data_IF_682134078044
#
_entry.id   IF_682134078044
#
_cell.length_a   1.000
_cell.length_b   1.000
_cell.length_c   1.000
_cell.angle_alpha   90.00
_cell.angle_beta   90.00
_cell.angle_gamma   90.00
#
_symmetry.space_group_name_H-M   'P 1'
#
loop_
_entity.id
_entity.type
_entity.pdbx_description
1 polymer ?
#
# COMPACT_ATOMS: atom_id res chain seq x y z
N UNK A 1 -24.44 54.64 -9.11
CA UNK A 1 -24.71 53.94 -8.25
C UNK A 1 -23.37 52.67 -8.29
N UNK A 2 -22.08 53.33 -7.88
CA UNK A 2 -21.85 53.67 -6.06
C UNK A 2 -21.51 52.21 -5.53
N UNK A 3 -20.14 51.51 -5.24
CA UNK A 3 -19.34 52.50 -4.45
C UNK A 3 -18.52 51.36 -3.58
N UNK A 4 -17.29 51.25 -3.32
CA UNK A 4 -16.74 50.12 -2.78
C UNK A 4 -15.34 49.91 -2.94
N UNK A 5 -14.20 50.81 -3.29
CA UNK A 5 -13.25 50.85 -2.72
C UNK A 5 -12.72 50.76 -1.41
N UNK A 6 -12.98 49.44 -1.18
CA UNK A 6 -11.99 49.46 0.13
C UNK A 6 -10.95 48.53 -0.36
N UNK A 7 -9.62 49.13 -0.07
CA UNK A 7 -8.42 48.34 0.06
C UNK A 7 -8.53 47.86 1.40
N UNK A 8 -8.85 46.15 0.92
CA UNK A 8 -9.07 45.23 1.80
C UNK A 8 -7.49 44.69 1.99
N UNK A 9 -6.95 44.22 2.37
CA UNK A 9 -5.42 44.23 2.88
C UNK A 9 -4.49 43.29 1.88
N UNK A 10 -3.13 43.77 1.30
CA UNK A 10 -2.44 42.50 1.39
C UNK A 10 -2.15 41.41 1.71
N UNK A 11 -3.23 40.70 1.54
CA UNK A 11 -3.19 39.48 3.01
C UNK A 11 -4.75 38.56 2.19
N UNK A 12 -5.34 38.85 1.36
CA UNK A 12 -6.36 37.43 0.71
C UNK A 12 -5.72 37.25 -0.27
N UNK A 13 -5.53 35.80 0.38
CA UNK A 13 -4.81 34.18 -0.55
C UNK A 13 -6.03 33.93 -1.93
N UNK A 14 -7.23 34.69 -2.20
CA UNK A 14 -8.06 34.56 -2.80
C UNK A 14 -7.55 35.63 -4.42
N UNK A 15 -7.43 34.59 -5.55
CA UNK A 15 -7.31 35.75 -6.33
C UNK A 15 -8.36 36.66 -6.66
N UNK A 16 -7.94 37.53 -7.73
CA UNK A 16 -9.06 38.69 -8.27
C UNK A 16 -9.67 38.35 -9.70
N UNK A 17 -8.62 37.41 -10.27
CA UNK A 17 -8.75 36.67 -11.77
C UNK A 17 -8.45 35.46 -11.13
N UNK A 18 -9.20 34.72 -12.18
CA UNK A 18 -9.21 33.08 -12.36
C UNK A 18 -8.12 33.19 -13.32
N UNK A 19 -6.94 32.74 -13.14
CA UNK A 19 -6.29 31.56 -14.25
C UNK A 19 -6.42 30.94 -15.19
N UNK A 20 -7.41 30.11 -15.04
CA UNK A 20 -7.93 29.00 -15.97
C UNK A 20 -8.83 28.44 -15.00
N UNK A 21 -10.11 27.68 -16.07
CA UNK A 21 -11.29 27.16 -15.69
C UNK A 21 -10.80 26.10 -15.14
N UNK A 22 -11.96 25.47 -14.07
CA UNK A 22 -11.75 24.57 -13.34
C UNK A 22 -12.94 23.56 -13.47
N UNK A 23 -12.75 22.29 -13.86
CA UNK A 23 -14.01 21.54 -13.82
C UNK A 23 -14.66 20.72 -13.15
N UNK A 24 -15.73 20.39 -13.33
CA UNK A 24 -16.64 19.76 -11.70
C UNK A 24 -16.35 17.99 -12.33
N UNK A 25 -15.77 17.41 -11.32
CA UNK A 25 -15.29 15.99 -10.71
C UNK A 25 -16.64 15.11 -11.18
N UNK A 26 -16.29 13.86 -12.22
CA UNK A 26 -17.20 13.26 -12.67
C UNK A 26 -17.00 11.92 -11.11
N UNK A 27 -18.10 11.72 -10.46
CA UNK A 27 -18.50 11.41 -8.93
C UNK A 27 -18.01 9.24 -9.57
N UNK A 28 -18.24 8.73 -10.78
CA UNK A 28 -17.99 7.78 -11.43
C UNK A 28 -16.38 7.56 -11.46
N UNK A 29 -15.57 8.69 -12.14
CA UNK A 29 -14.03 8.23 -12.67
C UNK A 29 -13.56 8.93 -11.20
N UNK A 30 -14.04 9.74 -10.29
CA UNK A 30 -13.53 9.70 -9.14
C UNK A 30 -13.36 7.70 -8.15
N UNK A 31 -14.50 7.99 -8.24
CA UNK A 31 -14.33 6.28 -7.63
C UNK A 31 -13.39 5.21 -7.89
N UNK A 32 -13.62 4.93 -9.19
CA UNK A 32 -12.85 4.27 -9.83
C UNK A 32 -11.23 4.33 -10.34
N UNK A 33 -10.81 5.55 -9.63
CA UNK A 33 -9.79 5.94 -9.28
C UNK A 33 -9.16 5.24 -7.69
N UNK A 34 -10.04 5.38 -7.07
CA UNK A 34 -9.46 4.73 -5.75
C UNK A 34 -9.29 3.32 -5.78
N UNK A 35 -10.15 2.37 -6.09
CA UNK A 35 -10.23 1.07 -6.40
C UNK A 35 -8.34 0.33 -6.99
N UNK A 36 -7.53 1.07 -7.96
CA UNK A 36 -6.10 0.30 -8.31
C UNK A 36 -5.42 1.08 -7.44
N UNK A 37 -5.68 1.93 -6.35
CA UNK A 37 -5.00 2.20 -5.20
C UNK A 37 -5.00 0.98 -4.32
N UNK A 38 -5.72 0.48 -3.80
CA UNK A 38 -5.28 -0.95 -2.73
C UNK A 38 -5.87 -1.91 -3.07
N UNK A 39 -6.61 -2.06 -4.30
CA UNK A 39 -6.97 -3.38 -4.73
C UNK A 39 -5.96 -3.92 -5.65
N UNK A 40 -5.25 -5.08 -5.58
CA UNK A 40 -3.85 -6.01 -6.40
C UNK A 40 -4.59 -5.52 -8.04
N UNK A 41 -3.61 -5.71 -8.76
CA UNK A 41 -3.81 -4.92 -9.85
C UNK A 41 -2.73 -4.97 -10.80
N UNK A 42 -2.94 -3.98 -12.16
CA UNK A 42 -1.66 -3.75 -12.55
C UNK A 42 -0.81 -2.67 -12.39
N UNK A 43 -1.51 -1.63 -11.09
CA UNK A 43 -0.11 -0.87 -10.72
C UNK A 43 0.08 -1.29 -9.16
N UNK A 44 -0.06 -2.04 -8.46
CA UNK A 44 0.03 -2.35 -6.80
C UNK A 44 1.37 -2.55 -6.83
N UNK A 45 2.29 -2.65 -7.85
CA UNK A 45 4.31 -3.27 -7.67
C UNK A 45 4.38 -1.58 -7.36
N UNK A 46 3.46 -0.77 -8.40
CA UNK A 46 4.43 0.97 -8.94
C UNK A 46 3.47 2.26 -7.93
N UNK A 47 2.52 1.57 -7.18
CA UNK A 47 1.36 2.87 -6.43
C UNK A 47 2.26 3.35 -5.04
N UNK A 48 1.97 4.51 -4.28
CA UNK A 48 2.66 5.01 -3.47
C UNK A 48 2.42 3.62 -2.13
N UNK A 49 1.14 3.00 -2.19
CA UNK A 49 1.17 1.83 -0.93
C UNK A 49 2.48 0.27 -1.44
N UNK A 50 3.18 0.44 -2.83
CA UNK A 50 4.40 -0.77 -3.13
C UNK A 50 5.19 0.07 -2.10
N UNK A 51 5.38 0.88 -2.31
CA UNK A 51 6.69 1.82 -2.06
C UNK A 51 7.15 1.88 -0.08
N UNK A 52 5.71 1.71 0.41
CA UNK A 52 5.17 1.38 2.30
C UNK A 52 6.13 0.27 2.39
N UNK A 53 6.41 -1.12 2.02
CA UNK A 53 6.45 -2.32 1.95
C UNK A 53 8.10 -2.67 1.59
N UNK A 54 9.27 -1.66 1.28
CA UNK A 54 10.34 -1.88 0.25
C UNK A 54 11.39 -2.30 1.58
N UNK A 55 11.05 -2.28 3.40
CA UNK A 55 11.61 -2.84 4.11
C UNK A 55 11.05 -4.16 4.93
N UNK A 56 10.50 -5.06 3.96
CA UNK A 56 9.66 -6.54 3.88
C UNK A 56 10.91 -7.08 2.95
N UNK A 57 11.41 -8.31 3.82
CA UNK A 57 12.49 -9.44 3.56
C UNK A 57 11.80 -10.95 3.97
N UNK A 58 11.80 -11.58 2.73
CA UNK A 58 11.26 -12.74 2.64
C UNK A 58 12.48 -13.81 2.26
N UNK A 59 12.42 -15.19 2.44
CA UNK A 59 13.40 -15.84 1.97
C UNK A 59 15.25 -15.48 2.91
N UNK A 60 15.83 -16.46 2.04
CA UNK A 60 17.49 -16.35 2.77
C UNK A 60 17.81 -15.16 2.18
N UNK A 61 18.46 -14.40 2.90
CA UNK A 61 19.46 -14.85 3.72
C UNK A 61 18.61 -14.70 5.20
N UNK A 62 17.37 -14.31 5.47
CA UNK A 62 16.43 -13.20 6.09
C UNK A 62 15.48 -14.02 7.39
N UNK A 63 14.83 -15.22 6.62
CA UNK A 63 14.12 -16.19 6.52
C UNK A 63 14.37 -18.10 5.95
N UNK A 64 14.82 -18.53 6.56
CA UNK A 64 15.20 -19.24 6.70
C UNK A 64 14.30 -20.42 7.09
N UNK A 65 13.51 -21.45 6.21
CA UNK A 65 12.04 -22.92 6.69
C UNK A 65 13.22 -23.74 6.68
N UNK A 66 12.93 -24.97 7.38
CA UNK A 66 13.03 -26.49 7.09
C UNK A 66 12.29 -27.30 7.41
N UNK A 67 11.87 -28.31 6.84
CA UNK A 67 11.06 -29.21 6.95
C UNK A 67 11.31 -30.40 7.58
N UNK A 68 11.40 -31.28 8.53
CA UNK A 68 10.67 -32.64 9.19
C UNK A 68 9.11 -33.47 8.65
N UNK A 69 9.00 -34.13 7.59
CA UNK A 69 7.67 -34.80 7.35
C UNK A 69 7.45 -35.52 8.31
N UNK A 70 6.23 -35.72 8.95
CA UNK A 70 6.29 -36.60 10.51
C UNK A 70 5.31 -37.94 9.68
N UNK A 71 6.02 -39.10 9.88
CA UNK A 71 5.82 -40.71 9.35
C UNK A 71 4.11 -40.45 9.72
N UNK A 72 3.25 -41.65 8.47
CA UNK A 72 2.28 -42.35 8.79
C UNK A 72 1.35 -41.38 9.80
N UNK A 73 0.94 -40.15 9.26
CA UNK A 73 -0.05 -39.18 9.71
C UNK A 73 -0.01 -39.06 11.22
N UNK A 74 1.28 -39.68 12.12
CA UNK A 74 1.41 -39.30 13.33
C UNK A 74 1.13 -37.88 13.75
N UNK A 75 0.42 -37.62 14.73
CA UNK A 75 0.91 -36.10 15.73
C UNK A 75 1.88 -36.27 16.88
N UNK A 76 3.29 -36.20 16.82
CA UNK A 76 3.88 -36.20 17.36
C UNK A 76 3.94 -35.14 18.30
N UNK A 77 4.64 -35.28 19.77
CA UNK A 77 4.71 -34.47 20.60
C UNK A 77 5.64 -33.18 20.31
N UNK A 78 5.50 -32.25 20.89
CA UNK A 78 6.75 -30.90 20.62
C UNK A 78 8.15 -31.42 20.42
N UNK A 79 8.43 -32.52 21.97
CA UNK A 79 9.57 -33.24 22.35
C UNK A 79 10.19 -34.42 21.10
N UNK A 80 9.18 -35.17 20.35
CA UNK A 80 9.49 -35.42 19.83
C UNK A 80 9.83 -35.05 18.14
N UNK A 81 9.01 -33.99 17.67
CA UNK A 81 8.95 -33.23 16.32
C UNK A 81 10.52 -32.76 16.41
N UNK A 82 11.30 -32.10 17.62
CA UNK A 82 11.90 -31.08 17.45
C UNK A 82 13.44 -31.90 17.26
N UNK A 83 13.40 -33.03 17.74
CA UNK A 83 14.74 -34.25 17.81
C UNK A 83 15.09 -34.47 16.51
N UNK A 84 14.33 -34.68 15.94
CA UNK A 84 14.55 -34.92 14.24
C UNK A 84 15.79 -33.53 13.18
N UNK A 85 16.33 -34.27 12.35
CA UNK A 85 17.29 -33.66 11.31
C UNK A 85 15.68 -32.99 10.40
N UNK A 86 16.34 -31.68 9.92
CA UNK A 86 15.21 -30.74 9.31
C UNK A 86 15.86 -30.40 7.95
N UNK A 87 15.29 -30.99 6.94
CA UNK A 87 15.65 -30.66 5.53
C UNK A 87 15.46 -29.52 4.93
N UNK A 88 16.19 -28.54 4.07
CA UNK A 88 15.78 -27.30 4.11
C UNK A 88 14.72 -27.25 2.79
N UNK A 89 13.47 -26.36 3.08
CA UNK A 89 12.59 -26.14 2.43
C UNK A 89 13.06 -25.54 0.99
N UNK A 90 12.78 -26.20 -0.31
CA UNK A 90 12.76 -26.16 -2.05
C UNK A 90 11.92 -24.78 -2.13
N UNK A 91 11.78 -23.64 -2.01
CA UNK A 91 10.92 -22.60 -2.47
C UNK A 91 10.89 -22.65 -3.79
#
# INVERSE_FOLDING_TARGET
>A
MGGGSENKGDDSSYPLFAERPVGVPKTSILKGRIEPFYKSGQYYKVNLQANMYNGRYSGKPHVQLSVWDAPDLSRPTFEEATSHEFKETHT
#
